data_IF_460350248016
#
_entry.id   IF_460350248016
#
_cell.length_a   1.000
_cell.length_b   1.000
_cell.length_c   1.000
_cell.angle_alpha   90.00
_cell.angle_beta   90.00
_cell.angle_gamma   90.00
#
_symmetry.space_group_name_H-M   'P 1'
#
loop_
_entity.id
_entity.type
_entity.pdbx_description
1 polymer ?
#
# COMPACT_ATOMS: atom_id res chain seq x y z
N UNK A 1 10.06 16.91 18.82
CA UNK A 1 9.15 15.71 18.26
C UNK A 1 9.61 15.44 16.82
N UNK A 2 10.65 15.07 16.80
CA UNK A 2 11.35 15.60 14.85
C UNK A 2 12.00 14.11 14.36
N UNK A 3 11.24 12.95 15.05
CA UNK A 3 12.51 11.79 14.01
C UNK A 3 11.70 10.53 14.32
N UNK A 4 10.35 10.51 13.81
CA UNK A 4 9.34 9.39 14.11
C UNK A 4 8.59 8.84 12.76
N UNK A 5 8.32 9.67 11.94
CA UNK A 5 8.17 9.00 10.65
C UNK A 5 9.07 8.48 9.35
N UNK A 6 10.43 8.21 10.20
CA UNK A 6 11.24 7.68 9.74
C UNK A 6 11.45 6.24 10.02
N UNK A 7 10.33 5.63 10.50
CA UNK A 7 10.25 4.58 11.30
C UNK A 7 9.26 3.57 10.01
N UNK A 8 8.59 3.99 9.58
CA UNK A 8 7.97 3.20 9.02
C UNK A 8 8.40 2.69 7.57
N UNK A 9 10.00 3.79 6.81
CA UNK A 9 9.90 3.19 5.88
C UNK A 9 11.24 2.18 5.30
N UNK A 10 11.67 1.15 6.38
CA UNK A 10 12.34 0.73 6.22
C UNK A 10 12.84 -0.58 7.16
N UNK A 11 12.17 -1.78 6.48
CA UNK A 11 12.75 -2.82 7.05
C UNK A 11 12.62 -4.06 6.02
N UNK A 12 14.19 -3.60 5.32
CA UNK A 12 14.97 -5.44 4.63
C UNK A 12 13.90 -6.28 3.75
N UNK A 13 13.67 -6.32 2.54
CA UNK A 13 14.20 -6.97 1.84
C UNK A 13 13.63 -8.47 1.89
N UNK A 14 12.24 -8.94 1.32
CA UNK A 14 12.32 -9.82 0.99
C UNK A 14 11.36 -10.61 -0.15
N UNK A 15 11.95 -10.02 -1.36
CA UNK A 15 10.52 -10.08 -3.02
C UNK A 15 10.62 -11.36 -3.17
N UNK A 16 9.61 -12.14 -3.36
CA UNK A 16 9.05 -13.05 -4.20
C UNK A 16 8.31 -12.89 -5.41
N UNK A 17 8.83 -12.24 -6.32
CA UNK A 17 8.46 -12.26 -7.58
C UNK A 17 7.04 -12.89 -7.76
N UNK A 18 6.04 -12.17 -8.13
CA UNK A 18 4.80 -12.88 -7.99
C UNK A 18 4.77 -13.41 -10.28
N UNK A 19 4.77 -14.26 -10.32
CA UNK A 19 4.79 -14.32 -11.85
C UNK A 19 3.18 -14.39 -12.67
N UNK A 20 3.02 -13.09 -13.61
CA UNK A 20 2.24 -12.72 -14.60
C UNK A 20 0.95 -12.71 -14.51
N UNK A 21 0.28 -11.23 -13.72
CA UNK A 21 -0.81 -10.85 -13.63
C UNK A 21 -0.98 -9.75 -14.71
N UNK A 22 -1.55 -9.72 -15.41
CA UNK A 22 -2.06 -8.44 -16.55
C UNK A 22 -2.19 -6.62 -15.58
N UNK A 23 -1.10 -6.26 -15.81
CA UNK A 23 -1.18 -4.80 -15.37
C UNK A 23 -2.98 -4.70 -14.78
N UNK A 24 -3.12 -4.76 -13.38
CA UNK A 24 -4.43 -3.62 -13.22
C UNK A 24 -4.23 -2.31 -12.37
N UNK A 25 -4.48 -1.53 -13.34
CA UNK A 25 -4.50 -0.22 -12.77
C UNK A 25 -5.52 0.30 -12.09
N UNK A 26 -5.06 0.57 -10.38
CA UNK A 26 -6.11 0.74 -9.42
C UNK A 26 -6.09 2.39 -9.22
N UNK A 27 -7.37 2.77 -10.20
CA UNK A 27 -7.47 4.07 -9.97
C UNK A 27 -8.00 4.52 -9.06
N UNK A 28 -7.63 6.02 -8.75
CA UNK A 28 -8.39 6.38 -6.92
C UNK A 28 -8.59 7.99 -6.75
N UNK A 29 -9.82 8.50 -6.02
CA UNK A 29 -9.93 9.65 -6.08
C UNK A 29 -10.68 9.47 -5.29
N UNK A 30 -10.00 10.64 -3.95
CA UNK A 30 -10.09 11.34 -2.69
C UNK A 30 -10.39 12.13 -2.51
N UNK A 31 -10.56 13.12 -1.38
CA UNK A 31 -10.58 14.53 -0.70
C UNK A 31 -8.99 14.56 0.06
N UNK A 32 -8.06 15.62 -0.41
CA UNK A 32 -7.21 15.49 0.67
C UNK A 32 -7.58 16.15 2.34
N UNK A 33 -7.26 15.46 2.73
CA UNK A 33 -7.87 15.22 4.43
C UNK A 33 -6.57 16.25 5.44
N UNK A 34 -5.44 15.46 5.39
CA UNK A 34 -4.70 15.75 6.15
C UNK A 34 -3.15 16.23 5.47
N UNK A 35 -2.63 17.50 6.01
CA UNK A 35 -1.08 17.94 5.49
C UNK A 35 -0.57 17.61 6.68
N UNK A 36 0.35 16.82 6.79
CA UNK A 36 1.34 16.69 8.07
C UNK A 36 2.51 17.42 8.12
N UNK A 37 2.86 18.00 6.53
CA UNK A 37 4.02 19.25 6.42
C UNK A 37 4.30 20.14 5.25
N UNK A 38 4.02 21.51 5.25
CA UNK A 38 4.09 22.12 4.16
C UNK A 38 5.23 23.16 4.38
N UNK A 39 6.22 23.38 3.80
CA UNK A 39 7.24 24.95 3.84
C UNK A 39 6.78 25.37 2.27
N UNK A 40 6.29 25.08 1.72
CA UNK A 40 6.13 26.25 0.56
C UNK A 40 7.12 25.40 -0.94
N UNK A 41 7.64 24.75 -0.68
CA UNK A 41 8.81 24.59 -1.88
C UNK A 41 8.17 22.97 -2.48
N UNK A 42 6.97 22.32 -2.27
CA UNK A 42 6.61 21.15 -3.31
C UNK A 42 5.97 21.34 -3.70
N UNK A 43 5.40 20.41 -4.74
CA UNK A 43 4.86 21.04 -6.14
C UNK A 43 2.92 20.92 -5.92
N UNK A 44 2.63 19.87 -4.91
CA UNK A 44 1.50 20.30 -4.18
C UNK A 44 1.00 20.75 -2.99
N UNK A 45 2.47 22.23 -2.38
CA UNK A 45 2.10 22.81 -1.54
C UNK A 45 0.98 23.96 -1.62
N UNK A 46 0.39 24.21 -0.67
CA UNK A 46 -0.67 25.09 -0.55
C UNK A 46 -2.04 24.54 -1.12
N UNK A 47 -2.05 23.26 -1.45
CA UNK A 47 -3.11 22.82 -1.95
C UNK A 47 -3.87 22.75 -0.75
N UNK A 48 -5.18 23.33 -0.79
CA UNK A 48 -6.10 23.48 0.37
C UNK A 48 -6.85 22.03 0.68
N UNK A 49 -7.22 21.98 1.83
CA UNK A 49 -8.19 20.79 2.01
C UNK A 49 -9.23 20.52 1.93
N UNK A 50 -9.60 19.42 1.50
CA UNK A 50 -11.10 19.08 0.68
C UNK A 50 -10.91 18.91 -0.86
N UNK A 51 -9.69 19.36 -1.14
CA UNK A 51 -9.53 19.27 -2.74
C UNK A 51 -9.22 17.80 -2.88
N UNK A 52 -10.14 17.75 -4.26
CA UNK A 52 -10.21 16.30 -4.84
C UNK A 52 -9.06 16.28 -5.72
N UNK A 53 -8.22 14.82 -4.92
CA UNK A 53 -7.31 14.29 -5.69
C UNK A 53 -7.45 13.04 -6.43
N UNK A 54 -7.43 12.82 -7.13
CA UNK A 54 -7.49 11.67 -8.40
C UNK A 54 -6.54 10.83 -9.66
N UNK A 55 -5.96 9.65 -9.41
CA UNK A 55 -5.36 9.19 -9.99
C UNK A 55 -5.26 7.88 -10.77
N UNK A 56 -4.07 7.10 -10.39
CA UNK A 56 -3.82 5.88 -10.76
C UNK A 56 -2.74 4.84 -10.86
N UNK A 57 -2.42 4.03 -9.97
CA UNK A 57 -1.57 3.09 -10.13
C UNK A 57 -1.44 1.99 -10.74
N UNK A 58 -0.69 1.51 -11.90
CA UNK A 58 -0.59 -0.11 -12.27
C UNK A 58 0.59 -0.98 -11.12
N UNK A 59 -0.74 -1.75 -10.82
CA UNK A 59 -0.09 -2.86 -9.77
C UNK A 59 0.88 -3.44 -10.12
N UNK A 60 1.07 -3.55 -11.34
CA UNK A 60 2.43 -3.93 -11.29
C UNK A 60 3.95 -3.66 -12.03
N UNK A 61 3.57 -2.60 -12.94
CA UNK A 61 4.61 -1.47 -12.86
C UNK A 61 5.34 -0.76 -11.99
N UNK A 62 4.08 -0.22 -11.13
CA UNK A 62 4.34 1.23 -9.57
C UNK A 62 4.23 1.82 -10.71
N UNK A 63 3.85 2.47 -12.35
CA UNK A 63 3.90 4.13 -12.66
C UNK A 63 2.65 4.41 -12.47
N UNK A 64 2.14 5.38 -12.67
CA UNK A 64 1.05 5.83 -13.00
C UNK A 64 1.01 7.91 -12.44
N UNK A 65 -0.50 7.98 -12.15
CA UNK A 65 -0.40 9.67 -11.72
C UNK A 65 -1.05 9.86 -10.95
N UNK A 66 -1.01 11.18 -10.46
CA UNK A 66 -1.83 11.80 -9.32
C UNK A 66 -1.90 13.63 -9.85
N UNK A 67 -3.60 13.94 -9.26
CA UNK A 67 -3.84 15.12 -9.80
C UNK A 67 -5.00 15.32 -8.82
N UNK A 68 -4.56 16.95 -8.30
CA UNK A 68 -5.52 17.72 -7.76
C UNK A 68 -6.18 18.68 -8.27
N UNK A 69 -6.52 18.11 -9.96
CA UNK A 69 -7.51 19.03 -11.27
C UNK A 69 -6.36 20.55 -11.38
N UNK A 70 -5.42 20.26 -10.83
CA UNK A 70 -4.47 21.51 -11.89
C UNK A 70 -2.79 21.09 -11.50
N UNK A 71 -2.47 20.43 -10.82
CA UNK A 71 -1.24 20.14 -10.98
C UNK A 71 -1.19 18.49 -11.03
N UNK A 72 -0.86 17.51 -12.19
CA UNK A 72 -0.56 16.32 -12.66
C UNK A 72 0.67 16.36 -12.49
N UNK A 73 1.05 15.08 -11.89
CA UNK A 73 2.43 14.38 -11.73
C UNK A 73 2.47 12.81 -12.01
N UNK A 74 2.86 12.55 -12.92
CA UNK A 74 3.52 11.79 -13.79
C UNK A 74 4.50 10.69 -13.11
N UNK A 75 4.63 9.27 -12.60
CA UNK A 75 5.27 8.52 -11.75
C UNK A 75 5.90 7.60 -12.69
N UNK A 76 7.12 7.20 -13.26
CA UNK A 76 7.24 6.37 -13.90
C UNK A 76 8.64 5.12 -12.69
N UNK A 77 8.47 4.01 -12.66
CA UNK A 77 8.82 3.16 -11.63
C UNK A 77 9.85 3.51 -10.91
N UNK A 78 9.49 2.77 -10.01
CA UNK A 78 10.34 2.44 -8.72
C UNK A 78 11.94 3.03 -8.75
N UNK A 79 11.66 4.21 -7.64
CA UNK A 79 13.37 4.08 -6.70
C UNK A 79 13.57 3.26 -5.44
N UNK A 80 14.08 2.45 -5.20
CA UNK A 80 14.61 2.18 -4.00
C UNK A 80 13.70 0.77 -2.62
N UNK A 81 12.76 0.88 -3.22
CA UNK A 81 11.78 -0.06 -2.33
C UNK A 81 10.99 -0.63 -2.44
N UNK A 82 11.36 -0.91 -4.03
CA UNK A 82 9.80 -1.94 -4.59
C UNK A 82 8.74 -1.63 -4.55
N UNK A 83 8.14 -0.34 -4.66
CA UNK A 83 6.46 0.09 -4.92
C UNK A 83 5.34 -1.10 -3.99
N UNK A 84 5.44 -1.96 -3.45
CA UNK A 84 4.68 -2.70 -2.62
C UNK A 84 5.03 -2.90 -1.63
N UNK A 85 4.64 -2.90 -0.45
CA UNK A 85 5.31 -3.40 0.85
C UNK A 85 3.98 -3.78 1.97
N UNK A 86 4.25 -5.28 2.33
CA UNK A 86 3.26 -6.05 3.09
C UNK A 86 3.72 -5.65 4.35
N UNK A 87 3.28 -5.16 5.51
CA UNK A 87 3.15 -5.27 6.95
C UNK A 87 1.99 -5.93 7.32
N UNK A 88 2.26 -6.98 8.09
CA UNK A 88 1.46 -8.39 8.47
C UNK A 88 1.75 -7.59 10.24
N UNK A 89 0.48 -7.86 10.81
CA UNK A 89 0.52 -7.91 11.95
C UNK A 89 1.08 -6.80 12.38
N UNK A 90 0.65 -4.98 12.42
CA UNK A 90 1.33 -4.04 12.99
C UNK A 90 0.31 -3.74 14.01
N UNK A 91 1.22 -3.73 15.23
CA UNK A 91 0.34 -2.97 16.26
C UNK A 91 -0.17 -1.69 16.75
N UNK A 92 -0.80 -0.67 16.29
CA UNK A 92 -1.23 0.51 16.26
C UNK A 92 -0.73 1.20 17.61
N UNK A 93 0.11 2.32 17.20
CA UNK A 93 0.18 2.97 18.45
C UNK A 93 -1.06 4.23 18.58
N UNK A 94 -1.14 4.81 19.58
CA UNK A 94 -2.48 5.63 19.98
C UNK A 94 -2.33 7.03 18.57
N UNK A 95 -0.76 7.34 17.76
CA UNK A 95 -1.00 8.34 16.84
C UNK A 95 -1.45 7.72 15.25
N UNK A 96 -0.86 6.49 15.40
CA UNK A 96 -1.54 5.33 13.95
C UNK A 96 -3.03 5.44 14.07
N UNK A 97 -3.38 5.22 15.35
CA UNK A 97 -4.78 4.46 15.07
C UNK A 97 -5.81 6.23 15.18
N UNK A 98 -5.47 7.09 16.06
CA UNK A 98 -5.82 8.71 16.02
C UNK A 98 -5.61 8.90 14.20
N UNK A 99 -4.46 8.46 13.72
CA UNK A 99 -4.74 8.98 12.25
C UNK A 99 -5.23 8.39 11.13
N UNK A 100 -5.83 6.90 11.38
CA UNK A 100 -6.38 5.68 10.12
C UNK A 100 -8.16 6.22 10.91
N UNK A 101 -8.35 6.63 12.10
CA UNK A 101 -9.77 6.80 12.59
C UNK A 101 -10.09 8.54 11.86
N UNK A 102 -9.00 9.10 11.81
CA UNK A 102 -9.34 10.85 10.59
C UNK A 102 -9.57 10.11 9.41
N UNK A 103 -9.40 9.30 8.90
CA UNK A 103 -9.30 8.68 7.85
C UNK A 103 -10.26 7.79 7.43
N UNK A 104 -11.06 6.66 7.81
CA UNK A 104 -11.90 5.43 7.60
C UNK A 104 -13.20 5.82 8.71
N UNK A 105 -12.86 6.86 9.31
CA UNK A 105 -13.95 7.56 10.40
C UNK A 105 -13.67 7.50 11.89
N UNK A 106 -14.06 8.43 12.78
CA UNK A 106 -13.91 7.87 14.04
C UNK A 106 -14.37 6.72 14.58
N UNK A 107 -13.73 6.10 15.79
CA UNK A 107 -13.76 4.86 16.82
C UNK A 107 -13.64 3.54 16.39
N UNK A 108 -13.09 3.79 14.49
CA UNK A 108 -12.74 2.03 14.48
C UNK A 108 -11.59 1.39 14.39
N UNK A 109 -10.66 2.12 14.91
CA UNK A 109 -9.17 1.92 15.26
C UNK A 109 -8.86 1.97 16.74
N UNK A 110 -8.17 1.33 17.65
CA UNK A 110 -7.66 1.35 18.84
C UNK A 110 -6.44 1.08 19.39
N UNK A 111 -5.46 2.03 20.01
CA UNK A 111 -4.19 2.03 20.22
C UNK A 111 -4.15 0.21 20.78
N UNK A 112 -3.01 -0.20 20.02
CA UNK A 112 -3.03 -1.75 20.49
C UNK A 112 -3.63 -3.12 19.81
N UNK A 113 -4.29 -2.11 18.53
CA UNK A 113 -4.81 -2.95 17.60
C UNK A 113 -4.27 -3.90 16.66
N UNK A 114 -4.41 -4.97 16.21
CA UNK A 114 -3.36 -5.33 15.41
C UNK A 114 -4.48 -5.25 13.97
N UNK A 115 -3.66 -4.95 12.76
CA UNK A 115 -4.02 -4.89 11.46
C UNK A 115 -2.66 -5.08 10.45
N UNK A 116 -2.99 -5.43 9.47
CA UNK A 116 -2.21 -5.77 8.20
C UNK A 116 -2.40 -4.84 7.55
N UNK A 117 -1.17 -4.26 6.71
CA UNK A 117 -1.35 -2.79 5.70
C UNK A 117 -0.32 -3.72 4.38
N UNK A 118 -1.27 -3.00 3.60
CA UNK A 118 -0.40 -3.10 1.85
C UNK A 118 -0.38 -1.53 1.33
N UNK A 119 0.83 -1.14 1.17
CA UNK A 119 1.50 0.31 0.72
C UNK A 119 1.57 -0.14 -0.33
N UNK A 120 1.31 0.57 -2.07
CA UNK A 120 1.76 0.56 -3.32
C UNK A 120 1.96 1.95 -3.37
N UNK A 121 3.40 2.34 -4.02
CA UNK A 121 3.98 3.43 -4.15
C UNK A 121 4.56 3.79 -5.44
N UNK A 122 4.84 4.39 -6.15
CA UNK A 122 5.56 5.54 -6.97
C UNK A 122 6.38 6.64 -7.08
N UNK A 123 7.17 6.97 -7.67
CA UNK A 123 8.13 7.94 -7.50
C UNK A 123 8.29 8.48 -8.66
N UNK A 124 8.64 9.95 -8.79
CA UNK A 124 9.53 10.54 -10.05
C UNK A 124 10.64 11.75 -9.24
N UNK A 125 11.24 12.21 -10.07
CA UNK A 125 12.22 12.99 -10.28
C UNK A 125 11.38 14.73 -10.46
N UNK A 126 11.19 15.11 -9.14
CA UNK A 126 10.99 16.91 -9.66
C UNK A 126 12.13 17.83 -9.12
N UNK A 127 12.58 18.77 -10.03
CA UNK A 127 13.05 20.09 -9.73
C UNK A 127 14.26 19.78 -8.62
N UNK A 128 14.88 18.69 -8.91
CA UNK A 128 16.00 18.15 -8.16
C UNK A 128 16.15 16.92 -6.96
N UNK A 129 15.08 17.40 -6.46
CA UNK A 129 14.65 16.34 -5.18
C UNK A 129 13.34 15.32 -5.83
N UNK A 130 12.64 14.45 -4.89
CA UNK A 130 11.66 13.29 -5.06
C UNK A 130 10.33 13.77 -4.60
N UNK A 131 9.31 13.10 -5.36
CA UNK A 131 7.99 12.82 -5.18
C UNK A 131 7.40 11.60 -5.25
N UNK A 132 7.21 11.11 -4.06
CA UNK A 132 6.34 9.46 -3.83
C UNK A 132 4.89 9.91 -3.87
N UNK A 133 4.33 9.09 -4.00
CA UNK A 133 3.08 8.61 -4.27
C UNK A 133 2.40 7.76 -4.71
N UNK A 134 1.56 7.29 -3.30
CA UNK A 134 0.85 5.65 -3.12
C UNK A 134 -0.41 5.87 -2.48
N UNK A 135 -0.62 4.42 -2.60
CA UNK A 135 -1.65 4.04 -2.15
C UNK A 135 -1.31 3.21 -0.51
N UNK A 136 -2.08 3.42 0.33
CA UNK A 136 -1.94 2.53 1.57
C UNK A 136 -3.24 1.78 2.00
N UNK A 137 -3.57 0.69 2.22
CA UNK A 137 -4.72 -0.12 2.59
C UNK A 137 -4.79 -0.41 3.52
N UNK A 138 -5.39 -1.06 4.64
CA UNK A 138 -5.31 -1.26 5.83
C UNK A 138 -6.48 -2.32 6.17
N UNK A 139 -6.02 -3.38 6.56
CA UNK A 139 -6.94 -4.89 6.23
C UNK A 139 -6.90 -4.92 8.11
N UNK A 140 -7.70 -6.37 8.13
CA UNK A 140 -8.34 -6.98 8.91
C UNK A 140 -6.61 -8.16 9.48
N UNK A 141 -6.38 -8.11 10.69
CA UNK A 141 -5.29 -8.81 11.08
C UNK A 141 -5.35 -10.72 10.61
N UNK A 142 -6.40 -11.24 10.02
CA UNK A 142 -6.68 -12.15 9.65
C UNK A 142 -6.63 -12.31 8.12
N UNK A 143 -6.06 -11.27 7.48
CA UNK A 143 -6.06 -10.96 6.13
C UNK A 143 -4.86 -11.49 5.13
N UNK A 144 -3.91 -11.30 6.17
CA UNK A 144 -2.63 -12.76 5.45
C UNK A 144 -1.98 -13.64 6.81
N UNK A 145 -2.65 -13.94 6.61
CA UNK A 145 -2.42 -14.99 8.13
C UNK A 145 -2.23 -16.37 7.67
N UNK A 146 -2.25 -16.56 6.37
CA UNK A 146 -1.64 -17.54 5.75
C UNK A 146 -0.42 -17.68 4.76
N UNK A 147 0.80 -18.92 4.48
CA UNK A 147 1.57 -18.88 3.86
C UNK A 147 1.17 -18.69 2.29
N UNK A 148 0.38 -18.45 2.10
CA UNK A 148 -0.14 -18.39 0.71
C UNK A 148 -1.00 -17.50 -0.03
N UNK A 149 -0.65 -16.41 0.72
CA UNK A 149 -1.22 -14.86 0.63
C UNK A 149 -0.64 -13.52 0.02
N UNK A 150 0.25 -13.79 -0.90
CA UNK A 150 0.65 -12.49 -1.64
C UNK A 150 -0.21 -12.34 -2.58
N UNK A 151 -1.51 -13.36 -3.34
CA UNK A 151 -2.27 -13.49 -4.13
C UNK A 151 -4.00 -13.15 -3.54
N UNK A 152 -3.47 -12.47 -2.22
CA UNK A 152 -5.06 -11.64 -1.67
C UNK A 152 -5.09 -10.51 -1.48
N UNK A 153 -4.41 -9.56 -1.94
CA UNK A 153 -4.72 -8.25 -2.05
C UNK A 153 -5.97 -7.75 -3.08
N UNK A 154 -7.19 -7.58 -2.57
CA UNK A 154 -8.15 -7.70 -2.84
C UNK A 154 -8.71 -6.01 -2.28
N UNK A 155 -8.75 -5.04 -2.56
CA UNK A 155 -8.39 -3.79 -2.17
C UNK A 155 -10.31 -4.01 -1.78
N UNK A 156 -11.28 -4.33 -2.57
CA UNK A 156 -12.65 -4.47 -1.83
C UNK A 156 -12.87 -5.16 -0.11
N UNK A 157 -11.73 -5.83 0.24
CA UNK A 157 -11.55 -5.90 1.84
C UNK A 157 -11.08 -4.94 2.50
N UNK A 158 -10.05 -4.40 2.19
CA UNK A 158 -9.77 -2.89 2.70
C UNK A 158 -10.78 -2.58 3.90
N UNK A 159 -10.24 -2.04 5.20
CA UNK A 159 -10.87 -1.66 6.00
C UNK A 159 -10.99 0.52 6.07
N UNK A 160 -9.97 0.41 5.49
CA UNK A 160 -9.50 1.72 5.17
C UNK A 160 -8.32 1.80 4.31
N UNK A 161 -8.72 2.95 2.85
CA UNK A 161 -7.76 3.01 2.14
C UNK A 161 -7.59 4.66 1.56
N UNK A 162 -6.19 4.94 1.61
CA UNK A 162 -5.92 6.29 1.45
C UNK A 162 -5.05 6.15 0.34
N UNK A 163 -4.88 7.42 -0.07
CA UNK A 163 -3.72 8.35 -1.08
C UNK A 163 -2.62 8.88 -0.44
N UNK A 164 -1.48 9.32 -0.46
CA UNK A 164 -0.34 9.68 -0.01
C UNK A 164 0.46 10.28 -1.26
N UNK A 165 0.93 11.79 -0.62
CA UNK A 165 1.92 12.41 -2.01
C UNK A 165 2.68 13.13 -0.68
N UNK A 166 4.16 12.74 -0.73
CA UNK A 166 5.26 13.03 0.14
C UNK A 166 6.32 13.86 -0.80
N UNK A 167 7.12 14.85 -0.47
CA UNK A 167 8.06 15.51 -1.18
C UNK A 167 9.29 15.56 -0.34
N UNK A 168 10.20 15.43 -1.41
CA UNK A 168 11.55 15.78 -0.82
C UNK A 168 12.55 16.96 -1.63
N UNK A 169 12.86 17.71 -1.33
CA UNK A 169 13.81 18.55 -2.17
C UNK A 169 15.15 17.89 -2.41
N UNK A 170 16.39 18.49 -3.35
CA UNK A 170 17.41 17.78 -3.80
C UNK A 170 18.31 17.66 -2.45
N UNK A 171 17.75 17.82 -0.95
CA UNK A 171 18.86 17.54 -0.28
C UNK A 171 18.44 16.51 0.77
N UNK A 172 17.07 16.09 0.28
CA UNK A 172 16.39 14.96 0.44
C UNK A 172 15.45 15.22 1.99
N UNK A 173 15.53 16.38 1.94
CA UNK A 173 14.65 16.95 3.07
C UNK A 173 13.19 17.32 2.59
N UNK A 174 12.07 16.35 3.73
CA UNK A 174 10.45 16.90 3.70
C UNK A 174 10.38 18.00 2.81
N UNK A 175 9.71 18.55 2.12
CA UNK A 175 8.90 19.92 1.61
C UNK A 175 7.95 19.73 1.44
N UNK A 176 6.78 18.62 1.65
CA UNK A 176 5.36 18.59 1.60
C UNK A 176 4.96 16.78 2.06
N UNK A 177 4.14 17.00 2.75
CA UNK A 177 3.24 15.66 2.49
C UNK A 177 1.61 15.53 3.14
N UNK A 178 0.74 15.07 2.33
CA UNK A 178 -0.44 15.03 2.19
C UNK A 178 -1.15 13.58 1.86
N UNK A 179 -1.98 13.46 2.88
CA UNK A 179 -3.04 12.24 2.58
C UNK A 179 -4.59 12.31 2.20
N UNK A 180 -5.27 11.61 2.07
CA UNK A 180 -6.55 11.69 1.76
C UNK A 180 -7.42 10.38 1.92
N UNK A 181 -8.12 10.33 2.18
CA UNK A 181 -9.09 8.77 2.26
C UNK A 181 -9.44 8.85 0.91
N UNK A 182 -9.73 7.45 0.17
CA UNK A 182 -10.31 7.08 -1.10
C UNK A 182 -11.31 7.16 -1.18
N UNK A 183 -12.42 7.35 -2.00
CA UNK A 183 -13.66 7.38 -1.88
C UNK A 183 -14.39 6.22 -2.37
N UNK A 184 -13.66 5.50 -3.67
CA UNK A 184 -13.58 4.37 -4.65
C UNK A 184 -12.52 3.73 -4.84
N UNK A 185 -12.35 2.91 -3.93
CA UNK A 185 -11.46 1.97 -4.76
C UNK A 185 -11.81 0.93 -6.05
N UNK A 186 -12.11 1.13 -7.70
CA UNK A 186 -12.35 0.65 -8.43
C UNK A 186 -11.86 -1.34 -8.11
N UNK A 187 -12.77 -2.21 -7.46
CA UNK A 187 -12.38 -3.26 -7.25
C UNK A 187 -11.65 -4.00 -8.75
N UNK A 188 -10.47 -4.80 -8.42
CA UNK A 188 -10.06 -5.39 -9.98
C UNK A 188 -10.79 -6.10 -10.67
N UNK A 189 -10.64 -5.56 -11.71
CA UNK A 189 -11.56 -6.17 -12.66
C UNK A 189 -11.63 -7.43 -12.55
N UNK A 190 -12.11 -8.10 -13.24
CA UNK A 190 -12.93 -9.79 -12.32
C UNK A 190 -11.89 -10.66 -13.03
N UNK A 191 -11.28 -10.55 -13.38
CA UNK A 191 -9.69 -11.29 -14.97
C UNK A 191 -9.02 -11.53 -13.55
N UNK A 192 -8.41 -10.84 -12.29
CA UNK A 192 -7.97 -11.45 -11.44
C UNK A 192 -8.10 -12.58 -10.64
N UNK A 193 -9.60 -11.95 -10.77
CA UNK A 193 -9.70 -13.41 -9.11
C UNK A 193 -10.19 -14.96 -10.23
N UNK A 194 -10.28 -14.67 -11.21
CA UNK A 194 -10.36 -15.56 -12.21
C UNK A 194 -8.78 -16.99 -12.26
N UNK A 195 -7.28 -15.79 -12.18
CA UNK A 195 -6.32 -16.23 -12.33
C UNK A 195 -5.68 -17.41 -11.22
N UNK A 196 -6.33 -16.58 -10.02
CA UNK A 196 -6.08 -17.15 -8.71
C UNK A 196 -7.01 -18.36 -8.11
N UNK A 197 -7.86 -18.31 -8.64
CA UNK A 197 -8.72 -19.15 -8.61
C UNK A 197 -8.21 -20.80 -9.22
N UNK A 198 -7.21 -20.77 -10.06
CA UNK A 198 -6.96 -21.58 -11.32
C UNK A 198 -5.78 -21.71 -10.61
N UNK A 199 -4.71 -21.15 -10.15
CA UNK A 199 -3.31 -21.39 -9.07
C UNK A 199 -3.60 -22.33 -7.88
N UNK A 200 -4.48 -22.19 -7.11
CA UNK A 200 -4.57 -22.26 -5.90
C UNK A 200 -5.40 -23.95 -5.93
N UNK A 201 -6.10 -24.24 -7.06
CA UNK A 201 -6.29 -25.47 -7.73
C UNK A 201 -5.57 -26.62 -8.22
N UNK A 202 -4.32 -25.74 -8.72
CA UNK A 202 -2.91 -26.46 -8.94
C UNK A 202 -2.26 -26.78 -7.86
N UNK A 203 -2.01 -26.13 -7.25
CA UNK A 203 -1.16 -26.06 -5.48
C UNK A 203 -1.74 -27.25 -4.48
N UNK A 204 -3.36 -27.21 -4.68
CA UNK A 204 -4.17 -28.30 -3.71
C UNK A 204 -4.16 -29.73 -3.86
N UNK A 205 -3.60 -30.11 -5.23
CA UNK A 205 -3.68 -31.58 -5.41
C UNK A 205 -2.33 -32.54 -5.50
N UNK A 206 -1.47 -31.76 -4.67
CA UNK A 206 0.22 -32.20 -4.37
C UNK A 206 0.30 -32.52 -3.23
N UNK A 207 -0.65 -32.30 -2.48
CA UNK A 207 -0.31 -33.27 -0.91
C UNK A 207 -1.21 -34.03 -0.60
N UNK A 208 -1.56 -35.12 -1.20
CA UNK A 208 -1.86 -36.49 -0.98
C UNK A 208 -1.46 -37.55 -1.06
N UNK A 209 -0.76 -38.74 -0.29
CA UNK A 209 -0.16 -39.86 0.05
C UNK A 209 1.35 -39.43 -0.28
N UNK A 210 2.26 -39.76 0.77
CA UNK A 210 2.95 -40.99 0.87
C UNK A 210 3.08 -41.74 2.34
N UNK A 211 2.74 -43.07 2.23
CA UNK A 211 1.99 -43.81 3.31
C UNK A 211 3.35 -43.67 4.66
N UNK A 212 2.91 -43.91 5.59
CA UNK A 212 3.93 -44.36 6.96
C UNK A 212 4.76 -45.18 6.50
N UNK A 213 6.09 -44.97 6.39
CA UNK A 213 7.52 -45.91 6.89
C UNK A 213 7.30 -46.85 8.27
N UNK A 214 7.09 -47.44 8.39
CA UNK A 214 6.96 -48.28 9.99
C UNK A 214 8.64 -48.17 10.53
N UNK A 215 8.79 -47.73 11.79
CA UNK A 215 9.67 -48.41 12.66
C UNK A 215 10.18 -49.81 12.88
N UNK A 216 11.47 -50.15 12.57
CA UNK A 216 11.81 -51.35 12.83
C UNK A 216 12.29 -51.44 14.05
N UNK A 217 11.50 -52.61 14.98
CA UNK A 217 11.64 -52.75 16.14
C UNK A 217 13.05 -53.99 16.15
N UNK A 218 13.99 -53.71 17.19
CA UNK A 218 15.13 -54.46 17.06
C UNK A 218 14.83 -56.32 17.24
N UNK A 219 16.07 -56.99 16.49
CA UNK A 219 16.75 -57.62 17.50
C UNK A 219 17.80 -57.85 16.77
#
# INVERSE_FOLDING_TARGET
MKHKLAAVAALLASSVAVPGAEAAGIAFSGPLQIVEFDNGGGRYSGVPLGTLFSGMIDDTSFAGSISDGRTTTVFDCCIAAGGFELTNDLVLDADQAALFNQLAGAGRFAAGEVVDLVDIEGDTGAGGGRIEVGLSFVFSPTTFAGPSDTALFDPGKASAAAFFVFEEDASGLAVYSGIGPISAVPGPDSAWLMSIGMAVVAAGVVRRRRPATAIPAGR
#
